data_IF_202118084721
#
_entry.id   IF_202118084721
#
_cell.length_a   1.000
_cell.length_b   1.000
_cell.length_c   1.000
_cell.angle_alpha   90.00
_cell.angle_beta   90.00
_cell.angle_gamma   90.00
#
_symmetry.space_group_name_H-M   'P 1'
#
loop_
_entity.id
_entity.type
_entity.pdbx_description
1 polymer ?
#
# COMPACT_ATOMS: atom_id res chain seq x y z
N UNK A 1 7.41 54.14 28.77
CA UNK A 1 7.34 53.24 27.76
C UNK A 1 7.26 52.02 28.05
N UNK A 2 6.06 51.61 27.13
CA UNK A 2 5.34 50.82 27.74
C UNK A 2 5.82 49.11 27.42
N UNK A 3 5.45 48.38 29.04
CA UNK A 3 5.56 46.93 28.83
C UNK A 3 4.49 46.35 28.38
N UNK A 4 4.72 45.46 27.57
CA UNK A 4 3.41 44.66 27.07
C UNK A 4 3.61 43.05 27.21
N UNK A 5 3.74 42.58 28.32
CA UNK A 5 3.51 41.18 28.73
C UNK A 5 1.63 40.58 27.46
N UNK A 6 1.70 39.42 26.61
CA UNK A 6 0.77 39.11 26.61
C UNK A 6 0.56 37.49 26.32
N UNK A 7 -0.24 37.29 27.87
CA UNK A 7 -0.78 35.97 28.19
C UNK A 7 -1.95 35.38 27.20
N UNK A 8 -1.40 34.53 26.48
CA UNK A 8 -2.45 33.94 25.72
C UNK A 8 -2.95 32.43 26.27
N UNK A 9 -4.07 32.22 27.23
CA UNK A 9 -4.53 31.48 27.76
C UNK A 9 -5.52 30.33 26.46
N UNK A 10 -4.85 29.28 26.26
CA UNK A 10 -6.53 28.45 25.72
C UNK A 10 -6.75 27.63 26.36
N UNK A 11 -7.79 27.01 26.50
CA UNK A 11 -8.66 25.79 27.38
C UNK A 11 -8.53 24.89 26.74
N UNK A 12 -7.68 24.00 26.58
CA UNK A 12 -8.39 22.29 26.34
C UNK A 12 -7.28 21.22 26.22
N UNK A 13 -5.94 21.22 27.28
CA UNK A 13 -5.08 20.40 27.14
C UNK A 13 -4.75 19.55 28.44
N UNK A 14 -5.75 18.69 29.01
CA UNK A 14 -5.28 18.15 30.35
C UNK A 14 -6.77 17.59 30.40
N UNK A 15 -6.44 16.21 30.44
CA UNK A 15 -6.75 15.23 30.96
C UNK A 15 -7.05 13.53 29.86
N UNK A 16 -5.69 13.12 30.14
CA UNK A 16 -5.73 11.43 30.00
C UNK A 16 -5.12 11.23 31.11
N UNK A 17 -5.14 10.58 32.38
CA UNK A 17 -4.33 10.47 33.44
C UNK A 17 -3.21 8.96 32.52
N UNK A 18 -2.07 8.87 32.64
CA UNK A 18 -1.37 7.62 32.83
C UNK A 18 -1.86 6.65 33.90
N UNK A 19 -2.02 5.56 32.99
CA UNK A 19 -2.22 4.08 33.51
C UNK A 19 -1.00 3.06 32.70
N UNK A 20 -0.30 2.72 33.39
CA UNK A 20 1.00 1.75 32.44
C UNK A 20 0.49 0.38 32.07
N UNK A 21 0.81 0.28 30.85
CA UNK A 21 0.64 -1.21 30.17
C UNK A 21 2.01 -0.98 28.99
N UNK A 22 2.79 -2.11 30.17
CA UNK A 22 4.45 -2.11 29.71
C UNK A 22 4.08 -3.49 28.48
N UNK A 23 4.55 -2.53 26.87
CA UNK A 23 4.23 -3.69 26.01
C UNK A 23 5.86 -4.50 25.87
N UNK A 24 6.30 -5.55 26.96
CA UNK A 24 7.14 -6.53 26.66
C UNK A 24 7.49 -7.01 25.25
N UNK A 25 7.94 -7.09 23.98
CA UNK A 25 7.96 -7.20 22.72
C UNK A 25 9.55 -8.24 23.11
N UNK A 26 9.39 -9.35 23.47
CA UNK A 26 10.01 -10.77 23.35
C UNK A 26 10.07 -11.27 21.97
N UNK A 27 10.36 -11.26 20.74
CA UNK A 27 10.33 -12.27 19.47
C UNK A 27 11.59 -12.81 19.98
N UNK A 28 11.68 -14.15 19.72
CA UNK A 28 12.61 -15.07 19.80
C UNK A 28 12.73 -16.10 18.82
N UNK A 29 13.65 -16.05 17.69
CA UNK A 29 13.51 -16.92 16.68
C UNK A 29 13.62 -18.15 17.27
N UNK A 30 13.30 -19.27 16.34
CA UNK A 30 13.74 -20.84 17.22
C UNK A 30 14.98 -21.29 16.20
N UNK A 31 16.36 -21.48 16.95
CA UNK A 31 17.13 -22.17 16.16
C UNK A 31 16.85 -23.67 15.28
N UNK A 32 17.62 -23.53 14.26
CA UNK A 32 17.48 -24.87 13.53
C UNK A 32 18.47 -25.61 14.28
N UNK A 33 18.36 -27.11 14.37
CA UNK A 33 19.21 -28.17 14.85
C UNK A 33 19.09 -29.35 14.60
N UNK A 34 19.56 -29.94 13.74
CA UNK A 34 20.18 -31.51 13.60
C UNK A 34 19.07 -32.54 13.15
N UNK A 35 19.56 -33.55 11.79
CA UNK A 35 19.04 -34.69 11.13
C UNK A 35 19.31 -36.16 11.88
N UNK A 36 18.43 -36.47 12.60
CA UNK A 36 18.46 -37.76 13.08
C UNK A 36 18.07 -38.69 12.42
N UNK A 37 19.20 -39.61 11.98
CA UNK A 37 19.03 -40.77 11.29
C UNK A 37 18.43 -41.75 12.38
N UNK A 38 17.59 -43.03 12.85
CA UNK A 38 17.10 -44.32 13.26
C UNK A 38 17.01 -44.99 12.65
N UNK A 39 18.03 -45.81 12.82
CA UNK A 39 18.69 -47.37 12.28
C UNK A 39 18.31 -48.40 13.05
N UNK A 40 16.97 -49.02 12.99
CA UNK A 40 16.31 -50.53 13.85
C UNK A 40 15.21 -50.12 13.89
N UNK A 41 14.92 -51.78 13.80
CA UNK A 41 13.09 -51.81 14.09
C UNK A 41 12.32 -52.49 15.13
N UNK A 42 11.68 -51.24 15.42
CA UNK A 42 10.70 -51.71 16.72
C UNK A 42 9.51 -52.72 16.31
N UNK A 43 9.77 -53.89 17.12
CA UNK A 43 8.48 -54.48 16.39
C UNK A 43 7.55 -53.97 18.16
N UNK A 44 6.50 -53.87 17.48
CA UNK A 44 5.38 -52.90 18.73
C UNK A 44 4.34 -54.30 18.43
N UNK A 45 4.13 -54.90 19.54
CA UNK A 45 3.19 -55.92 20.07
C UNK A 45 1.49 -55.15 19.91
N UNK A 46 0.81 -56.20 19.51
CA UNK A 46 -0.75 -56.08 19.40
C UNK A 46 -1.73 -54.85 20.13
N UNK A 47 -0.84 -54.22 20.82
CA UNK A 47 -1.78 -53.05 21.73
C UNK A 47 -1.69 -51.82 21.05
N UNK A 48 -1.03 -51.60 20.12
CA UNK A 48 -1.25 -50.34 19.22
C UNK A 48 -1.62 -49.97 18.17
N UNK A 49 -2.61 -51.60 17.56
CA UNK A 49 -3.33 -51.24 16.61
C UNK A 49 -4.78 -50.85 16.96
N UNK A 50 -4.78 -50.94 18.33
CA UNK A 50 -6.29 -50.37 18.58
C UNK A 50 -6.23 -48.77 19.19
N UNK A 51 -5.19 -48.16 19.44
CA UNK A 51 -5.26 -47.09 19.74
C UNK A 51 -5.20 -46.15 18.29
N UNK A 52 -4.62 -46.03 17.23
CA UNK A 52 -4.11 -45.25 16.01
C UNK A 52 -5.26 -45.47 15.20
N UNK A 53 -6.75 -45.86 15.21
CA UNK A 53 -8.07 -45.36 14.67
C UNK A 53 -8.21 -44.08 14.90
N UNK A 54 -8.06 -43.17 16.05
CA UNK A 54 -8.41 -42.10 16.20
C UNK A 54 -7.37 -41.02 15.85
N UNK A 55 -6.91 -40.62 14.78
CA UNK A 55 -5.98 -39.91 14.47
C UNK A 55 -5.95 -39.94 12.78
N UNK A 56 -7.36 -40.06 12.62
CA UNK A 56 -7.81 -39.36 11.40
C UNK A 56 -9.58 -38.84 11.63
N UNK A 57 -9.45 -37.61 11.83
CA UNK A 57 -10.22 -37.00 12.01
C UNK A 57 -10.18 -35.30 12.69
N UNK A 58 -8.93 -34.86 12.23
CA UNK A 58 -8.21 -33.39 12.17
C UNK A 58 -9.60 -32.92 11.46
N UNK A 59 -10.59 -32.57 10.69
CA UNK A 59 -11.32 -32.22 9.46
C UNK A 59 -11.09 -30.61 10.40
N UNK A 60 -10.61 -29.92 9.52
CA UNK A 60 -10.47 -28.17 9.18
C UNK A 60 -11.41 -27.94 10.33
N UNK A 61 -11.21 -27.38 11.62
CA UNK A 61 -11.81 -26.33 12.36
C UNK A 61 -12.24 -25.13 11.40
N UNK A 62 -13.26 -24.74 10.05
CA UNK A 62 -13.57 -24.21 9.59
C UNK A 62 -13.28 -22.95 10.17
N UNK A 63 -13.05 -21.62 10.45
CA UNK A 63 -12.68 -20.37 11.17
C UNK A 63 -14.50 -20.12 11.01
N UNK A 64 -15.25 -20.35 9.92
CA UNK A 64 -16.36 -20.17 9.41
C UNK A 64 -17.39 -21.24 9.25
N UNK A 65 -17.86 -21.70 10.79
CA UNK A 65 -18.58 -22.53 10.53
C UNK A 65 -20.65 -21.63 9.38
N UNK A 66 -21.40 -22.99 9.47
CA UNK A 66 -22.50 -22.48 8.14
C UNK A 66 -23.13 -21.60 8.90
N UNK A 67 -23.19 -21.61 10.44
CA UNK A 67 -24.23 -20.58 11.14
C UNK A 67 -23.51 -19.47 11.39
N UNK A 68 -22.30 -19.50 10.88
CA UNK A 68 -21.90 -17.99 11.10
C UNK A 68 -22.28 -17.49 9.51
N UNK A 69 -22.24 -18.03 8.66
CA UNK A 69 -22.04 -17.81 7.26
C UNK A 69 -23.53 -17.30 6.70
N UNK A 70 -24.36 -18.01 7.12
CA UNK A 70 -25.70 -17.77 7.40
C UNK A 70 -26.44 -16.48 7.88
N UNK A 71 -25.54 -16.62 9.16
CA UNK A 71 -25.89 -15.47 9.90
C UNK A 71 -25.44 -14.18 9.81
N UNK A 72 -24.36 -13.87 9.08
CA UNK A 72 -23.39 -12.78 8.70
C UNK A 72 -24.27 -11.96 7.36
N UNK A 73 -25.38 -13.22 6.57
CA UNK A 73 -25.76 -12.94 5.80
C UNK A 73 -26.98 -12.15 5.41
N UNK A 74 -27.56 -12.76 6.65
CA UNK A 74 -28.62 -11.91 7.39
C UNK A 74 -28.75 -10.56 7.71
N UNK A 75 -27.67 -10.19 8.60
CA UNK A 75 -27.14 -9.13 9.27
C UNK A 75 -26.74 -8.34 8.50
N UNK A 76 -25.99 -8.22 7.36
CA UNK A 76 -25.73 -7.10 6.49
C UNK A 76 -26.99 -6.64 5.77
N UNK A 77 -28.08 -7.59 5.37
CA UNK A 77 -29.48 -7.16 4.72
C UNK A 77 -30.06 -5.70 5.03
N UNK A 78 -30.14 -5.68 6.47
CA UNK A 78 -30.38 -4.83 7.59
C UNK A 78 -29.96 -3.46 7.79
N UNK A 79 -28.48 -3.64 7.98
CA UNK A 79 -27.44 -1.89 7.75
C UNK A 79 -27.23 -1.47 6.30
N UNK A 80 -27.66 -2.34 5.61
CA UNK A 80 -27.27 -1.91 4.18
C UNK A 80 -27.71 -0.99 3.54
N UNK A 81 -29.05 -0.56 4.12
CA UNK A 81 -29.63 0.53 3.65
C UNK A 81 -29.00 2.36 3.45
N UNK A 82 -29.05 2.49 4.41
CA UNK A 82 -28.12 4.31 5.03
C UNK A 82 -27.06 3.99 4.99
N UNK A 83 -25.94 2.95 4.72
CA UNK A 83 -24.81 2.63 4.52
C UNK A 83 -24.76 3.38 3.31
N UNK A 84 -25.41 2.14 2.04
CA UNK A 84 -25.54 2.80 0.88
C UNK A 84 -25.37 3.90 0.58
N UNK A 85 -26.65 5.10 0.87
CA UNK A 85 -26.72 6.40 0.99
C UNK A 85 -25.74 7.12 1.04
N UNK A 86 -24.86 6.81 2.07
CA UNK A 86 -23.88 7.29 2.26
C UNK A 86 -22.28 7.25 2.17
N UNK A 87 -22.63 6.28 0.74
CA UNK A 87 -21.37 5.50 0.42
C UNK A 87 -21.59 5.92 -1.27
N UNK A 88 -22.83 6.22 -1.54
CA UNK A 88 -22.67 6.89 -3.12
C UNK A 88 -22.87 8.38 -2.69
N UNK A 89 -22.90 9.24 -1.41
CA UNK A 89 -22.72 10.74 -1.25
C UNK A 89 -21.02 11.02 -1.15
N UNK A 90 -20.51 10.03 -0.62
CA UNK A 90 -18.98 9.54 -0.55
C UNK A 90 -18.69 9.78 -1.86
N UNK A 91 -19.21 8.90 -2.97
CA UNK A 91 -18.71 8.19 -4.28
C UNK A 91 -18.56 9.67 -5.25
N UNK A 92 -19.91 10.57 -5.06
CA UNK A 92 -20.20 11.79 -5.61
C UNK A 92 -19.19 12.58 -4.90
N UNK A 93 -18.88 12.66 -4.03
CA UNK A 93 -17.73 13.96 -3.73
C UNK A 93 -16.86 13.41 -3.69
N UNK A 94 -15.70 11.89 -3.95
CA UNK A 94 -15.22 11.69 -4.93
C UNK A 94 -14.95 12.44 -5.77
N UNK A 95 -15.89 12.31 -6.46
CA UNK A 95 -16.34 12.68 -8.39
C UNK A 95 -15.54 14.32 -8.49
N UNK A 96 -16.89 14.95 -7.64
CA UNK A 96 -16.65 16.15 -7.42
C UNK A 96 -15.31 16.99 -7.33
N UNK A 97 -14.42 16.02 -6.10
CA UNK A 97 -12.48 16.65 -6.15
C UNK A 97 -12.02 15.98 -7.65
N UNK A 98 -12.29 14.57 -8.55
CA UNK A 98 -11.85 14.58 -9.83
C UNK A 98 -12.15 15.95 -10.93
N UNK A 99 -12.59 16.58 -10.98
CA UNK A 99 -13.84 17.45 -11.53
C UNK A 99 -13.26 18.42 -11.10
N UNK A 100 -12.78 18.87 -9.70
CA UNK A 100 -12.56 20.22 -9.17
C UNK A 100 -10.97 20.34 -8.91
N UNK A 101 -10.43 19.12 -9.46
CA UNK A 101 -8.61 19.22 -9.61
C UNK A 101 -8.60 19.94 -11.30
N UNK A 102 -8.25 21.26 -11.64
CA UNK A 102 -8.84 22.03 -12.42
C UNK A 102 -7.89 21.05 -13.79
N UNK A 103 -8.61 20.15 -14.53
CA UNK A 103 -8.16 19.38 -15.55
C UNK A 103 -7.04 20.12 -16.15
N UNK A 104 -6.05 21.40 -16.35
CA UNK A 104 -5.16 21.47 -16.96
C UNK A 104 -4.16 22.52 -15.97
N UNK A 105 -4.25 21.88 -14.55
CA UNK A 105 -2.93 22.75 -13.87
C UNK A 105 -1.67 21.96 -14.51
N UNK A 106 -1.11 22.52 -15.31
CA UNK A 106 0.25 22.32 -15.99
C UNK A 106 1.66 22.03 -15.04
N UNK A 107 0.97 22.06 -13.65
CA UNK A 107 2.37 22.40 -12.37
C UNK A 107 2.52 20.51 -12.39
N UNK A 108 3.81 20.10 -12.20
CA UNK A 108 4.27 18.75 -11.61
C UNK A 108 4.03 18.33 -10.67
N UNK A 109 3.38 19.26 -9.61
CA UNK A 109 2.73 19.01 -8.33
C UNK A 109 1.40 18.13 -9.06
N UNK A 110 0.33 18.86 -9.13
CA UNK A 110 -1.13 18.38 -9.51
C UNK A 110 -0.93 17.15 -10.39
N UNK A 111 0.19 17.08 -11.46
CA UNK A 111 0.66 15.69 -12.11
C UNK A 111 0.33 14.94 -11.31
N UNK A 112 1.40 15.04 -10.01
CA UNK A 112 1.79 14.01 -8.69
C UNK A 112 0.08 14.04 -7.76
N UNK A 113 0.34 14.82 -7.98
CA UNK A 113 -1.19 14.98 -6.81
C UNK A 113 -2.35 13.57 -7.82
N UNK A 114 -2.41 14.40 -8.84
CA UNK A 114 -3.41 13.56 -9.21
C UNK A 114 -3.45 11.67 -9.54
N UNK A 115 -2.05 10.99 -9.56
CA UNK A 115 -1.54 9.97 -9.49
C UNK A 115 -1.65 9.08 -8.14
N UNK A 116 -1.04 10.19 -7.01
CA UNK A 116 -1.16 10.05 -5.81
C UNK A 116 -2.93 9.73 -5.50
N UNK A 117 -3.67 10.11 -5.77
CA UNK A 117 -5.21 10.07 -5.90
C UNK A 117 -5.61 8.76 -6.42
N UNK A 118 -5.02 8.93 -7.89
CA UNK A 118 -5.50 7.24 -8.04
C UNK A 118 -4.85 5.86 -7.64
N UNK A 119 -3.25 5.94 -6.89
CA UNK A 119 -2.63 5.12 -6.13
C UNK A 119 -3.54 4.77 -4.88
N UNK A 120 -4.19 5.93 -3.95
CA UNK A 120 -5.09 5.61 -2.79
C UNK A 120 -6.50 5.05 -3.23
N UNK A 121 -7.00 5.11 -4.52
CA UNK A 121 -8.37 4.57 -4.73
C UNK A 121 -7.98 3.19 -5.36
N UNK A 122 -6.69 2.64 -5.43
CA UNK A 122 -6.66 1.56 -6.43
C UNK A 122 -5.96 0.69 -4.57
N UNK A 123 -5.57 1.19 -3.96
CA UNK A 123 -4.87 0.61 -2.79
C UNK A 123 -6.39 0.13 -2.01
N UNK A 124 -7.11 1.39 -1.86
CA UNK A 124 -8.40 1.23 -0.57
C UNK A 124 -9.61 0.26 -1.90
N UNK A 125 -9.67 -0.44 -3.09
CA UNK A 125 -10.09 -1.60 -3.67
C UNK A 125 -11.46 -1.12 -4.30
N UNK A 126 -11.63 0.68 -4.19
CA UNK A 126 -13.00 0.92 -4.57
C UNK A 126 -12.77 1.61 -5.78
N UNK A 127 -11.21 1.66 -6.79
CA UNK A 127 -11.62 1.93 -7.74
C UNK A 127 -12.60 1.68 -9.13
N UNK A 128 -13.48 0.75 -8.85
CA UNK A 128 -14.33 0.64 -9.84
C UNK A 128 -15.14 1.44 -9.61
N UNK A 129 -15.48 2.40 -9.01
CA UNK A 129 -16.71 3.56 -9.20
C UNK A 129 -15.94 4.85 -10.17
N UNK A 130 -14.80 4.67 -10.31
CA UNK A 130 -14.28 5.76 -10.90
C UNK A 130 -13.30 5.67 -11.87
N UNK A 131 -13.82 4.59 -12.26
CA UNK A 131 -12.96 3.88 -14.00
C UNK A 131 -12.40 5.15 -14.92
N UNK A 132 -13.95 5.86 -15.10
CA UNK A 132 -13.87 6.79 -16.58
C UNK A 132 -13.19 8.13 -15.68
N UNK A 133 -13.22 8.04 -14.57
CA UNK A 133 -12.18 9.30 -13.96
C UNK A 133 -10.82 8.97 -13.98
N UNK A 134 -10.07 7.62 -13.73
CA UNK A 134 -8.95 7.73 -13.27
C UNK A 134 -8.41 7.52 -14.90
N UNK A 135 -9.13 6.78 -15.77
CA UNK A 135 -8.89 7.00 -17.22
C UNK A 135 -9.00 8.10 -17.82
N UNK A 136 -9.17 9.41 -17.55
CA UNK A 136 -9.02 10.80 -18.13
C UNK A 136 -8.45 10.70 -17.23
N UNK A 137 -7.69 10.88 -16.33
CA UNK A 137 -6.37 11.45 -15.13
C UNK A 137 -6.00 10.87 -15.91
N UNK A 138 -5.32 9.94 -16.24
CA UNK A 138 -4.12 9.11 -16.87
C UNK A 138 -3.89 9.31 -18.08
N UNK A 139 -5.11 9.76 -18.91
CA UNK A 139 -5.02 9.83 -20.48
C UNK A 139 -4.46 11.24 -20.57
N UNK A 140 -4.17 12.38 -19.56
CA UNK A 140 -4.00 13.72 -19.29
C UNK A 140 -2.63 13.54 -18.88
N UNK A 141 -2.26 12.90 -17.32
CA UNK A 141 -0.78 12.84 -16.95
C UNK A 141 -0.07 12.31 -18.00
N UNK A 142 -0.52 10.98 -19.00
CA UNK A 142 0.73 10.42 -20.55
C UNK A 142 0.55 11.67 -21.07
N UNK A 143 0.01 12.50 -21.54
CA UNK A 143 0.35 13.41 -22.19
C UNK A 143 1.55 14.36 -21.72
N UNK A 144 2.11 14.71 -20.59
CA UNK A 144 3.06 15.39 -19.68
C UNK A 144 4.19 14.10 -19.81
N UNK A 145 3.88 13.11 -20.02
CA UNK A 145 5.09 12.07 -19.22
C UNK A 145 6.28 11.98 -21.05
N UNK A 146 7.67 11.76 -20.47
CA UNK A 146 8.46 12.26 -21.01
C UNK A 146 9.46 10.74 -21.07
N UNK A 147 10.42 10.91 -21.25
CA UNK A 147 11.64 9.94 -21.40
C UNK A 147 12.78 10.11 -20.05
N UNK A 148 12.03 11.40 -19.33
CA UNK A 148 12.92 12.00 -18.45
C UNK A 148 11.78 11.55 -17.16
N UNK A 149 10.88 11.35 -17.06
CA UNK A 149 9.46 10.99 -15.85
C UNK A 149 8.66 12.20 -15.67
N UNK A 150 8.39 12.17 -14.51
CA UNK A 150 7.82 13.81 -13.61
C UNK A 150 8.88 14.25 -13.17
N UNK A 151 9.00 15.73 -13.66
CA UNK A 151 9.96 16.46 -12.83
C UNK A 151 9.04 17.82 -12.58
N UNK A 152 9.68 18.40 -11.43
CA UNK A 152 8.93 19.99 -10.64
C UNK A 152 8.57 20.93 -11.41
N UNK A 153 9.64 21.18 -12.80
CA UNK A 153 9.05 22.17 -13.35
C UNK A 153 8.78 21.67 -14.50
N UNK A 154 8.08 21.78 -15.92
CA UNK A 154 8.31 21.81 -17.00
C UNK A 154 9.35 22.22 -17.93
N UNK A 155 10.20 23.47 -17.00
CA UNK A 155 11.12 23.79 -17.61
C UNK A 155 12.86 23.18 -16.85
N UNK A 156 12.32 23.05 -15.66
CA UNK A 156 13.86 22.66 -14.84
C UNK A 156 13.28 20.79 -14.35
N UNK A 157 13.54 20.59 -15.40
CA UNK A 157 13.37 18.64 -14.92
C UNK A 157 14.21 18.14 -14.07
N UNK A 158 14.67 18.87 -12.96
CA UNK A 158 15.01 18.03 -11.72
C UNK A 158 13.82 16.47 -11.33
N UNK A 159 14.09 15.89 -12.16
CA UNK A 159 13.04 14.25 -12.12
C UNK A 159 13.16 14.65 -10.76
N UNK A 160 12.00 13.75 -10.36
CA UNK A 160 11.86 13.04 -8.78
C UNK A 160 11.54 11.82 -8.87
N UNK A 161 12.43 10.71 -8.74
CA UNK A 161 12.56 9.19 -8.34
C UNK A 161 11.30 9.24 -7.91
N UNK A 162 10.62 9.21 -6.37
CA UNK A 162 9.10 9.39 -5.89
C UNK A 162 8.51 9.40 -7.32
N UNK A 163 8.32 10.81 -7.66
CA UNK A 163 6.90 11.00 -8.70
C UNK A 163 7.09 10.30 -9.83
N UNK A 164 8.56 9.92 -10.47
CA UNK A 164 8.53 8.97 -12.12
C UNK A 164 8.50 7.41 -11.20
N UNK A 165 8.55 6.87 -10.07
CA UNK A 165 8.34 5.89 -10.06
C UNK A 165 6.67 5.38 -9.49
N UNK A 166 6.11 5.94 -9.23
CA UNK A 166 4.92 6.17 -8.60
C UNK A 166 4.33 5.86 -10.11
N UNK A 167 4.13 7.12 -11.34
CA UNK A 167 4.06 7.63 -12.34
C UNK A 167 3.73 6.00 -13.44
N UNK A 168 5.53 5.47 -13.47
CA UNK A 168 5.18 4.63 -13.85
C UNK A 168 4.88 3.37 -13.36
N UNK A 169 4.94 2.96 -12.14
CA UNK A 169 3.98 1.63 -11.86
C UNK A 169 2.22 1.89 -12.16
N UNK A 170 1.83 2.90 -12.04
CA UNK A 170 0.39 3.48 -12.20
C UNK A 170 0.46 3.48 -13.81
N UNK A 171 0.68 4.09 -14.47
CA UNK A 171 0.93 3.38 -15.60
C UNK A 171 0.67 1.80 -16.52
N UNK A 172 2.06 1.44 -16.17
CA UNK A 172 1.48 -0.30 -16.45
C UNK A 172 0.70 -0.95 -16.18
N UNK A 173 0.44 -0.38 -14.76
CA UNK A 173 -0.89 -1.33 -14.10
C UNK A 173 -2.50 -0.84 -14.67
N UNK A 174 -2.14 -0.18 -15.36
CA UNK A 174 -3.56 0.43 -16.43
C UNK A 174 -3.28 0.33 -17.89
N UNK A 175 -2.22 -0.70 -18.25
CA UNK A 175 -2.42 -0.69 -19.56
C UNK A 175 -1.59 0.76 -20.06
N UNK A 176 -0.73 1.51 -20.59
CA UNK A 176 0.08 2.61 -20.73
C UNK A 176 1.55 2.05 -21.11
N UNK A 177 1.78 2.29 -22.26
CA UNK A 177 3.33 1.78 -22.69
C UNK A 177 4.20 2.90 -22.10
N UNK A 178 5.09 2.26 -21.28
CA UNK A 178 6.11 3.18 -20.39
C UNK A 178 7.61 2.41 -20.55
N UNK A 179 8.14 2.87 -20.81
CA UNK A 179 9.74 2.21 -20.85
C UNK A 179 10.56 2.23 -19.53
N UNK A 180 10.93 1.44 -19.17
CA UNK A 180 12.20 1.26 -17.65
C UNK A 180 12.72 2.12 -17.66
N UNK A 181 13.24 2.38 -18.93
CA UNK A 181 14.77 3.40 -19.44
C UNK A 181 14.51 4.75 -18.29
N UNK A 182 12.79 5.25 -18.09
CA UNK A 182 12.91 6.44 -17.18
C UNK A 182 13.63 6.58 -15.98
N UNK A 183 13.86 5.06 -15.43
CA UNK A 183 14.44 4.87 -14.08
C UNK A 183 15.90 4.86 -14.32
N UNK A 184 16.43 4.60 -15.16
CA UNK A 184 17.96 4.73 -15.55
C UNK A 184 18.76 5.94 -15.02
N UNK A 185 18.34 6.65 -15.50
CA UNK A 185 18.87 8.25 -15.14
C UNK A 185 18.98 8.37 -13.62
N UNK A 186 18.17 8.13 -12.74
CA UNK A 186 18.36 8.16 -11.30
C UNK A 186 19.72 7.09 -11.15
N UNK A 187 20.19 6.25 -11.37
CA UNK A 187 21.31 5.31 -11.30
C UNK A 187 22.73 6.32 -11.40
N UNK A 188 22.88 6.03 -9.94
CA UNK A 188 24.50 6.64 -9.50
C UNK A 188 25.58 5.99 -10.11
N UNK A 189 26.70 6.27 -10.41
CA UNK A 189 28.27 5.47 -10.87
C UNK A 189 28.05 4.29 -10.23
N UNK A 190 27.75 4.29 -9.33
CA UNK A 190 28.34 2.53 -8.52
C UNK A 190 26.98 2.06 -9.10
N UNK A 191 26.05 2.74 -9.06
CA UNK A 191 24.71 1.45 -9.83
C UNK A 191 23.46 1.11 -8.86
N UNK A 192 23.68 2.45 -7.84
CA UNK A 192 22.63 2.26 -7.08
C UNK A 192 21.35 3.85 -7.04
N UNK A 193 20.44 3.76 -7.18
CA UNK A 193 19.00 4.41 -6.67
C UNK A 193 19.61 6.02 -6.07
N UNK A 194 19.58 5.21 -4.96
CA UNK A 194 19.96 5.82 -3.78
C UNK A 194 20.73 5.65 -2.52
N UNK A 195 21.95 6.60 -2.47
CA UNK A 195 22.82 6.04 -1.73
C UNK A 195 22.36 5.39 -0.38
N UNK A 196 23.45 4.80 0.02
CA UNK A 196 23.41 4.06 1.55
C UNK A 196 23.03 4.61 2.67
N UNK A 197 22.19 5.81 2.56
CA UNK A 197 22.02 6.38 3.79
C UNK A 197 20.75 7.43 3.82
N UNK A 198 19.42 6.79 3.83
CA UNK A 198 18.26 6.91 3.91
C UNK A 198 17.97 7.29 5.11
N UNK A 199 17.21 9.01 4.85
CA UNK A 199 17.72 9.42 6.28
C UNK A 199 16.43 10.92 6.15
N UNK A 200 15.56 10.43 5.67
CA UNK A 200 14.43 10.78 5.31
C UNK A 200 13.26 10.27 5.08
N UNK A 201 12.01 10.92 5.78
CA UNK A 201 10.73 10.58 5.59
C UNK A 201 10.59 10.23 4.16
N UNK A 202 10.66 10.69 2.89
CA UNK A 202 11.09 10.56 1.94
C UNK A 202 11.61 9.93 0.82
N UNK A 203 12.76 9.46 1.60
CA UNK A 203 13.42 8.71 1.22
C UNK A 203 12.84 7.15 1.24
N UNK A 204 12.35 7.49 2.32
CA UNK A 204 11.23 5.93 2.69
C UNK A 204 10.36 5.57 1.92
N UNK A 205 9.74 7.17 1.33
CA UNK A 205 8.67 6.07 0.29
C UNK A 205 8.92 6.55 -1.25
N UNK A 206 10.13 6.95 -1.66
CA UNK A 206 10.78 6.71 -2.58
C UNK A 206 11.31 5.35 -3.10
N UNK A 207 11.94 4.73 -1.81
CA UNK A 207 12.51 3.21 -1.90
C UNK A 207 11.10 2.24 -1.89
N UNK A 208 9.96 2.84 -1.29
CA UNK A 208 8.71 1.63 -1.06
C UNK A 208 7.99 2.06 -2.97
N UNK A 209 7.73 3.19 -3.51
CA UNK A 209 7.53 3.41 -4.80
C UNK A 209 8.40 2.65 -6.00
N UNK A 210 9.86 2.72 -5.58
CA UNK A 210 10.26 2.08 -6.33
C UNK A 210 10.37 0.58 -6.20
N UNK A 211 10.07 -0.21 -4.99
CA UNK A 211 10.34 -1.40 -4.96
C UNK A 211 8.83 -1.87 -5.58
N UNK A 212 7.93 -0.88 -5.46
CA UNK A 212 6.35 -1.53 -5.96
C UNK A 212 6.34 -1.20 -7.15
N UNK A 213 7.54 -0.26 -7.88
CA UNK A 213 7.26 -0.15 -9.24
C UNK A 213 8.20 -1.29 -9.55
N UNK A 214 9.23 -2.27 -9.23
CA UNK A 214 10.03 -2.99 -9.35
C UNK A 214 9.19 -4.35 -9.71
N UNK A 215 7.92 -4.77 -8.90
CA UNK A 215 7.10 -5.30 -8.93
C UNK A 215 6.13 -5.53 -10.53
N UNK A 216 6.32 -4.66 -11.94
CA UNK A 216 5.62 -4.49 -12.84
C UNK A 216 6.87 -4.44 -13.73
N UNK A 217 7.89 -5.31 -13.69
CA UNK A 217 8.28 -5.19 -14.28
C UNK A 217 8.67 -6.24 -15.53
N UNK A 218 8.58 -6.15 -16.72
CA UNK A 218 8.55 -6.99 -17.92
C UNK A 218 9.91 -7.81 -17.78
N UNK A 219 10.18 -9.20 -18.39
CA UNK A 219 11.34 -9.80 -18.68
C UNK A 219 12.33 -9.23 -19.83
N UNK A 220 13.80 -8.95 -19.27
CA UNK A 220 14.59 -8.38 -20.06
C UNK A 220 15.05 -7.34 -19.54
N UNK A 221 14.02 -6.46 -18.53
CA UNK A 221 14.38 -4.82 -18.16
C UNK A 221 15.28 -4.97 -16.82
N UNK A 222 16.51 -4.85 -16.85
CA UNK A 222 17.65 -5.25 -16.40
C UNK A 222 17.84 -3.66 -15.18
N UNK A 223 16.99 -2.50 -15.33
CA UNK A 223 17.12 -1.82 -14.44
C UNK A 223 15.83 -1.75 -13.32
N UNK A 224 15.17 -2.56 -13.40
CA UNK A 224 13.90 -3.10 -12.32
C UNK A 224 14.59 -4.17 -11.75
#
# INVERSE_FOLDING_TARGET
MASLSLTLSSPCLNKISSNGLQFSTKFALPKMCGRIRLNKPIIITNAVLSATQDIADNHNLALWDDHFIFNFSFTQLHQATSHVEQAETLVKEIKDMFNAIPIYSSSANDLFQSLSMVDNLQCLGIDRHFQEEIKAVLDYVYRHWDERGIGYYREFPNSNLNRTALGFRIFRLNGYDVSSDVLKRFKEENGEFLGSSCQSEGDIKCILNLFRASLVAFPGEKVM
#
